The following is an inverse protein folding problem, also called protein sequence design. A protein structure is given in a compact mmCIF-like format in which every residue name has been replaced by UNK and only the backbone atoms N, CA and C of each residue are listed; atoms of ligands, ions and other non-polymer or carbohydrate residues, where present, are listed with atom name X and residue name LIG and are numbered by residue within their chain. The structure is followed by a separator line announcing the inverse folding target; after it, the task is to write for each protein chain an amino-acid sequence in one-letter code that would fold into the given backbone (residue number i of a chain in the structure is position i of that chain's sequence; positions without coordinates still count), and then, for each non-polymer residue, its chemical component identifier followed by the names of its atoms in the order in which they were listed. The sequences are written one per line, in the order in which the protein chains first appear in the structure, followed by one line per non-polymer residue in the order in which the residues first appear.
data_IF_157586272466
#
_entry.id   IF_157586272466
#
_cell.length_a   1.000
_cell.length_b   1.000
_cell.length_c   1.000
_cell.angle_alpha   90.00
_cell.angle_beta   90.00
_cell.angle_gamma   90.00
#
_symmetry.space_group_name_H-M   'P 1'
#
loop_
_entity.id
_entity.type
_entity.pdbx_description
1 polymer ?
#
# COMPACT_ATOMS: atom_id res chain seq x y z
N UNK A 1 -0.60 17.12 -4.57
CA UNK A 1 0.07 16.54 -5.94
C UNK A 1 -0.75 15.64 -6.50
N UNK A 2 -0.32 15.32 -7.78
CA UNK A 2 -0.85 14.46 -8.41
C UNK A 2 -0.40 13.23 -8.51
N UNK A 3 -0.83 12.32 -8.57
CA UNK A 3 -0.05 10.96 -9.15
C UNK A 3 0.39 10.85 -10.56
N UNK A 4 1.88 10.32 -11.16
CA UNK A 4 2.07 10.33 -11.89
C UNK A 4 1.75 9.67 -12.85
N UNK A 5 1.72 9.35 -13.97
CA UNK A 5 1.26 8.62 -15.23
C UNK A 5 1.34 7.48 -15.01
N UNK A 6 0.64 6.02 -14.98
CA UNK A 6 0.70 4.81 -14.74
C UNK A 6 1.49 4.17 -15.99
N UNK A 7 2.34 3.19 -15.42
CA UNK A 7 3.05 2.30 -16.60
C UNK A 7 1.83 1.39 -17.24
N UNK A 8 2.19 1.04 -18.37
CA UNK A 8 1.15 0.18 -19.11
C UNK A 8 0.88 -0.92 -18.39
N UNK A 9 2.22 -1.65 -18.42
CA UNK A 9 1.80 -2.79 -17.82
C UNK A 9 1.39 -2.81 -16.27
N UNK A 10 1.09 -1.40 -15.79
CA UNK A 10 0.52 -1.85 -14.08
C UNK A 10 -1.12 -1.23 -14.50
N UNK A 11 -1.43 0.02 -15.46
CA UNK A 11 -2.78 -0.70 -15.89
C UNK A 11 -3.02 -1.68 -16.01
N UNK A 12 -2.91 -2.02 -17.31
CA UNK A 12 -3.48 -3.63 -17.54
C UNK A 12 -3.47 -4.56 -16.73
N UNK A 13 -2.94 -4.31 -15.04
CA UNK A 13 -2.66 -5.33 -14.17
C UNK A 13 -4.00 -4.91 -13.38
N UNK A 14 -4.42 -3.37 -12.76
CA UNK A 14 -5.71 -3.02 -12.93
C UNK A 14 -7.11 -3.02 -13.82
N UNK A 15 -6.81 -2.86 -14.93
CA UNK A 15 -7.52 -3.24 -15.64
C UNK A 15 -8.33 -4.56 -15.83
N UNK A 16 -7.71 -5.64 -15.23
CA UNK A 16 -7.22 -7.14 -15.08
C UNK A 16 -8.37 -7.63 -14.16
N UNK A 17 -8.29 -6.34 -13.02
CA UNK A 17 -9.45 -6.68 -11.52
C UNK A 17 -11.23 -6.45 -11.83
N UNK A 18 -12.17 -6.88 -10.63
CA UNK A 18 -13.12 -6.70 -10.97
C UNK A 18 -13.22 -5.08 -10.53
N UNK A 19 -14.13 -4.44 -11.30
CA UNK A 19 -14.20 -2.91 -11.55
C UNK A 19 -14.50 -2.49 -10.30
N UNK A 20 -15.19 -2.58 -8.98
CA UNK A 20 -15.23 -2.61 -7.43
C UNK A 20 -13.87 -2.77 -7.19
N UNK A 21 -13.47 -3.49 -7.15
CA UNK A 21 -11.90 -3.65 -7.21
C UNK A 21 -10.62 -2.95 -7.22
N UNK A 22 -10.85 -3.00 -8.45
CA UNK A 22 -10.14 -1.95 -9.11
C UNK A 22 -10.47 -0.23 -9.12
N UNK A 23 -11.39 0.62 -8.94
CA UNK A 23 -11.90 1.29 -8.50
C UNK A 23 -11.49 1.61 -7.02
N UNK A 24 -11.51 0.79 -6.35
CA UNK A 24 -11.06 1.13 -4.64
C UNK A 24 -9.61 0.76 -4.51
N UNK A 25 -8.73 -0.19 -4.91
CA UNK A 25 -7.12 -0.09 -5.38
C UNK A 25 -6.99 1.15 -6.11
N UNK A 26 -7.44 1.89 -7.24
CA UNK A 26 -6.92 3.48 -7.19
C UNK A 26 -7.04 4.21 -6.38
N UNK A 27 -7.88 4.13 -5.88
CA UNK A 27 -8.20 5.20 -4.59
C UNK A 27 -6.88 4.96 -3.83
N UNK A 28 -6.47 4.02 -3.34
CA UNK A 28 -5.53 3.21 -2.44
C UNK A 28 -3.51 4.18 -3.38
N UNK A 29 -3.46 3.68 -4.60
CA UNK A 29 -2.49 4.27 -5.22
C UNK A 29 -2.68 5.65 -5.20
N UNK A 30 -3.56 6.14 -5.34
CA UNK A 30 -3.33 8.02 -5.58
C UNK A 30 -3.40 8.21 -3.52
N UNK A 31 -3.74 7.59 -2.63
CA UNK A 31 -3.17 7.77 -1.42
C UNK A 31 -1.50 7.35 -1.27
N UNK A 32 -1.52 6.61 -2.16
CA UNK A 32 0.32 6.43 -1.50
C UNK A 32 1.32 7.32 -2.09
N UNK A 33 0.41 7.91 -3.55
CA UNK A 33 1.41 9.00 -3.82
C UNK A 33 1.24 10.17 -3.05
N UNK A 34 -0.20 10.50 -2.58
CA UNK A 34 0.05 11.67 -1.64
C UNK A 34 0.58 11.35 -0.45
N UNK A 35 1.07 10.34 0.31
CA UNK A 35 1.57 10.00 1.41
C UNK A 35 3.23 10.04 1.29
N UNK A 36 3.77 9.65 -0.12
CA UNK A 36 4.74 9.85 -0.37
C UNK A 36 5.67 11.25 -0.46
N UNK A 37 4.58 12.03 -1.52
CA UNK A 37 4.96 13.03 -1.46
C UNK A 37 4.82 14.30 -0.41
N UNK A 38 4.28 13.82 0.55
CA UNK A 38 4.10 14.59 1.97
C UNK A 38 5.40 14.44 3.09
N UNK A 39 6.33 13.35 2.51
CA UNK A 39 7.82 12.71 3.24
C UNK A 39 8.90 13.02 2.55
N UNK A 40 9.32 13.83 2.59
CA UNK A 40 10.52 14.42 1.62
C UNK A 40 11.67 13.34 1.26
N UNK A 41 11.75 12.39 2.64
CA UNK A 41 12.52 11.11 3.14
C UNK A 41 12.11 9.99 2.04
N UNK A 42 11.18 10.08 1.64
CA UNK A 42 10.72 9.04 0.37
C UNK A 42 10.52 9.36 -0.64
N UNK A 43 11.24 10.26 -0.75
CA UNK A 43 11.67 10.85 -2.36
C UNK A 43 10.46 9.99 -3.47
N UNK A 44 11.18 9.72 -4.63
CA UNK A 44 10.02 9.29 -5.82
C UNK A 44 9.81 7.85 -5.49
N UNK A 45 8.49 7.43 -5.72
CA UNK A 45 8.30 5.85 -6.30
C UNK A 45 8.43 5.28 -7.32
N UNK A 46 9.06 4.09 -7.41
CA UNK A 46 9.12 3.10 -9.04
C UNK A 46 7.67 2.54 -8.48
N UNK A 47 7.04 3.02 -9.35
CA UNK A 47 5.59 1.79 -9.74
C UNK A 47 5.89 0.85 -10.74
N UNK A 48 5.47 -0.44 -10.61
CA UNK A 48 6.02 -1.36 -11.16
C UNK A 48 4.92 -2.55 -11.04
N UNK A 49 5.33 -3.90 -11.44
CA UNK A 49 4.40 -4.94 -10.85
C UNK A 49 5.71 -5.82 -10.41
N UNK A 50 5.31 -6.66 -9.45
CA UNK A 50 5.65 -7.98 -8.68
C UNK A 50 4.54 -8.86 -8.37
N UNK A 51 4.89 -10.57 -8.83
CA UNK A 51 3.70 -11.39 -8.53
C UNK A 51 3.06 -10.99 -9.70
N UNK A 52 2.63 -9.94 -10.67
CA UNK A 52 1.63 -9.77 -11.86
C UNK A 52 0.47 -8.80 -11.30
N UNK A 53 1.08 -7.96 -9.68
CA UNK A 53 0.15 -6.74 -9.36
C UNK A 53 1.22 -5.37 -8.85
N UNK A 54 -0.08 -4.25 -8.59
CA UNK A 54 0.60 -3.60 -8.47
C UNK A 54 1.68 -3.24 -7.57
N UNK A 55 2.93 -2.66 -7.70
CA UNK A 55 3.78 -2.49 -6.22
C UNK A 55 4.09 -1.09 -6.53
N UNK A 56 4.72 -0.71 -5.45
CA UNK A 56 5.31 0.60 -4.96
C UNK A 56 6.14 0.24 -4.28
N UNK A 57 7.63 0.97 -4.82
CA UNK A 57 8.77 0.78 -4.05
C UNK A 57 9.47 2.12 -3.90
N UNK A 58 10.20 2.15 -2.66
CA UNK A 58 11.09 3.74 -2.67
C UNK A 58 12.39 3.41 -3.34
N UNK A 59 13.06 2.51 -4.21
CA UNK A 59 13.97 2.00 -4.79
C UNK A 59 15.45 3.66 -4.96
N UNK A 60 14.44 4.80 -5.21
CA UNK A 60 15.66 5.95 -5.12
C UNK A 60 16.09 6.31 -3.61
N UNK A 61 15.65 6.02 -2.88
CA UNK A 61 15.80 6.00 -1.39
C UNK A 61 16.03 5.08 -0.49
N UNK A 62 15.85 3.89 -0.58
CA UNK A 62 15.85 2.47 -0.01
C UNK A 62 15.04 3.14 2.00
N UNK A 63 13.91 3.72 1.88
CA UNK A 63 13.54 4.49 3.13
C UNK A 63 12.82 3.36 3.54
N UNK A 64 11.98 2.67 2.42
CA UNK A 64 10.54 1.96 3.00
C UNK A 64 10.51 0.19 2.72
N UNK A 65 9.37 -0.11 2.84
CA UNK A 65 8.76 -1.28 2.47
C UNK A 65 8.35 -1.64 1.04
N UNK A 66 8.36 -2.77 0.24
CA UNK A 66 7.34 -2.49 -0.88
C UNK A 66 6.00 -2.84 -0.42
N UNK A 67 5.19 -1.97 -1.14
CA UNK A 67 3.70 -1.99 -0.99
C UNK A 67 2.61 -2.12 -2.29
N UNK A 68 1.79 -3.19 -1.93
CA UNK A 68 1.62 -4.10 -3.24
C UNK A 68 -0.20 -3.82 -2.77
N UNK A 69 -0.16 -3.51 -4.05
CA UNK A 69 -2.44 -3.35 -4.57
C UNK A 69 -2.48 -5.02 -5.23
N UNK A 70 -3.95 -5.59 -4.37
CA UNK A 70 -4.24 -6.69 -5.10
C UNK A 70 -5.18 -7.22 -4.62
N UNK A 71 -5.26 -8.55 -4.52
CA UNK A 71 -6.33 -9.27 -3.50
C UNK A 71 -5.41 -10.67 -3.36
N UNK A 72 -6.43 -11.13 -1.86
CA UNK A 72 -5.73 -12.49 -1.08
C UNK A 72 -6.90 -13.40 -1.69
N UNK A 73 -6.59 -14.58 -2.00
CA UNK A 73 -6.87 -15.87 -2.73
C UNK A 73 -8.21 -15.68 -1.38
N UNK A 74 -9.55 -15.93 -2.18
CA UNK A 74 -10.99 -16.42 -0.84
C UNK A 74 -11.17 -15.03 -0.28
N UNK A 75 -10.57 -14.21 -0.76
CA UNK A 75 -11.31 -12.76 -0.50
C UNK A 75 -11.89 -11.86 -1.91
N UNK A 76 -12.96 -11.70 -1.91
CA UNK A 76 -13.56 -11.11 -2.19
C UNK A 76 -13.52 -9.44 -2.25
N UNK A 77 -12.32 -8.97 -1.42
CA UNK A 77 -12.01 -7.59 -0.75
C UNK A 77 -10.87 -7.46 -1.33
N UNK A 78 -10.55 -5.77 -1.67
CA UNK A 78 -9.39 -5.53 -2.10
C UNK A 78 -8.35 -5.33 -1.11
N UNK A 79 -7.18 -5.78 -1.36
CA UNK A 79 -5.90 -5.89 -0.32
C UNK A 79 -4.93 -5.26 -0.71
N UNK A 80 -4.25 -4.69 0.53
CA UNK A 80 -2.49 -3.91 0.50
C UNK A 80 -1.80 -5.26 1.11
N UNK A 81 -1.21 -5.27 0.24
CA UNK A 81 -0.17 -6.33 0.79
C UNK A 81 1.30 -5.85 1.57
N UNK A 82 2.09 -6.21 2.38
CA UNK A 82 3.31 -5.75 2.56
C UNK A 82 3.83 -6.71 2.74
N UNK A 83 5.14 -6.97 3.27
CA UNK A 83 6.13 -7.81 3.06
C UNK A 83 6.16 -8.76 4.66
N UNK A 84 6.29 -9.80 4.11
CA UNK A 84 6.13 -10.32 5.52
C UNK A 84 7.19 -10.86 6.67
N UNK A 85 8.40 -10.05 6.35
CA UNK A 85 9.84 -9.98 7.15
C UNK A 85 9.56 -9.02 7.89
N UNK A 86 8.08 -8.05 7.65
CA UNK A 86 8.45 -6.40 8.54
C UNK A 86 7.75 -6.90 9.73
N UNK A 87 7.27 -5.80 10.76
CA UNK A 87 6.37 -5.84 11.66
C UNK A 87 5.19 -4.73 11.62
N UNK A 88 5.23 -4.24 10.15
CA UNK A 88 4.73 -3.76 9.04
C UNK A 88 2.69 -3.84 10.15
N UNK A 89 2.28 -5.14 9.62
CA UNK A 89 0.93 -5.46 9.84
C UNK A 89 0.64 -5.99 11.18
N UNK A 90 1.56 -6.23 11.83
CA UNK A 90 1.57 -6.26 13.34
C UNK A 90 1.16 -4.79 14.35
N UNK A 91 2.19 -3.79 13.47
CA UNK A 91 2.06 -2.65 13.93
C UNK A 91 1.07 -1.95 13.86
N UNK A 92 0.26 -2.14 12.81
CA UNK A 92 -1.26 -1.63 12.18
C UNK A 92 -2.15 -1.98 12.61
N UNK A 93 -2.33 -3.46 13.61
CA UNK A 93 -3.21 -4.23 13.90
C UNK A 93 -3.20 -3.58 15.62
N UNK A 94 -1.84 -3.37 16.01
CA UNK A 94 -1.63 -2.97 17.31
C UNK A 94 -2.45 -0.80 17.31
N UNK A 95 -1.96 -0.59 16.36
CA UNK A 95 -2.38 0.88 16.06
C UNK A 95 -4.13 0.91 15.85
N UNK A 96 -4.79 0.63 15.06
CA UNK A 96 -5.66 -0.04 14.18
C UNK A 96 -6.27 -1.39 14.43
N UNK A 97 -6.52 -1.60 15.53
CA UNK A 97 -7.52 -3.08 15.61
C UNK A 97 -8.47 -2.96 14.67
N UNK A 98 -9.53 -2.04 15.19
CA UNK A 98 -10.92 -2.31 14.81
C UNK A 98 -10.91 -1.49 13.39
N UNK A 99 -10.61 -1.03 12.91
CA UNK A 99 -9.93 -0.08 11.50
C UNK A 99 -10.12 -1.21 10.16
N UNK A 100 -9.64 -2.02 10.21
CA UNK A 100 -9.24 -2.40 9.31
C UNK A 100 -9.23 -4.47 9.34
N UNK A 101 -9.53 -5.22 8.72
CA UNK A 101 -9.45 -6.87 8.66
C UNK A 101 -8.29 -7.09 8.51
N UNK A 102 -7.34 -7.65 9.26
CA UNK A 102 -5.78 -8.13 8.90
C UNK A 102 -5.70 -9.74 8.34
N UNK A 103 -5.19 -9.93 7.36
CA UNK A 103 -5.22 -11.61 6.84
C UNK A 103 -3.49 -11.89 6.99
N UNK A 104 -3.38 -12.66 7.87
CA UNK A 104 -2.14 -13.68 8.43
C UNK A 104 -1.05 -12.12 8.74
N UNK A 105 0.59 -12.45 8.27
CA UNK A 105 1.08 -11.41 8.78
C UNK A 105 1.88 -10.19 7.39
N UNK A 106 0.69 -10.49 6.57
CA UNK A 106 0.93 -9.80 4.72
C UNK A 106 -0.79 -8.69 4.40
N UNK A 107 -1.42 -9.05 4.89
CA UNK A 107 -2.44 -8.51 4.03
C UNK A 107 -3.66 -7.53 5.02
N UNK A 108 -3.62 -6.21 4.67
CA UNK A 108 -4.56 -5.08 5.02
C UNK A 108 -5.77 -5.51 3.92
N UNK A 109 -7.08 -5.99 4.95
CA UNK A 109 -8.07 -5.86 3.75
C UNK A 109 -9.19 -4.77 3.87
N UNK A 110 -9.77 -3.99 2.96
CA UNK A 110 -10.44 -2.84 2.83
C UNK A 110 -11.93 -2.99 2.14
N UNK A 111 -12.96 -2.15 2.42
CA UNK A 111 -14.26 -2.76 2.16
C UNK A 111 -14.36 -1.99 0.71
N UNK A 112 -15.25 -2.99 0.18
CA UNK A 112 -14.96 -2.79 -1.60
C UNK A 112 -16.00 -1.61 -1.53
N UNK A 113 -16.56 -1.05 -0.94
CA UNK A 113 -17.85 0.06 -1.26
C UNK A 113 -18.11 0.95 -0.02
N UNK A 114 -18.71 1.80 0.33
CA UNK A 114 -18.47 2.92 1.29
C UNK A 114 -17.42 3.96 1.36
N UNK A 115 -16.97 4.72 2.34
CA UNK A 115 -16.05 5.30 2.65
C UNK A 115 -14.85 4.61 3.61
N UNK A 116 -13.48 4.90 2.47
CA UNK A 116 -12.38 4.68 2.58
C UNK A 116 -11.89 5.41 4.04
N UNK A 117 -11.03 4.26 4.72
CA UNK A 117 -10.65 5.28 5.91
C UNK A 117 -9.55 5.75 6.15
N UNK A 118 -9.42 7.14 4.97
CA UNK A 118 -8.00 7.82 4.46
C UNK A 118 -6.87 7.75 5.51
N UNK A 119 -7.31 8.37 6.53
CA UNK A 119 -6.49 8.68 7.43
C UNK A 119 -5.66 7.76 8.41
N UNK A 120 -6.39 6.94 8.94
CA UNK A 120 -5.76 5.59 9.52
C UNK A 120 -4.77 4.54 8.06
N UNK A 121 -5.26 5.02 7.29
CA UNK A 121 -4.66 4.04 5.74
C UNK A 121 -3.31 4.87 6.07
N UNK A 122 -3.67 6.17 5.87
CA UNK A 122 -2.16 7.22 5.01
C UNK A 122 -1.18 6.91 6.22
N UNK A 123 -1.25 6.53 7.33
CA UNK A 123 -0.68 6.38 8.58
C UNK A 123 0.14 5.52 8.34
N UNK A 124 -0.78 4.31 7.97
CA UNK A 124 0.05 2.55 7.61
C UNK A 124 0.59 2.91 6.00
N UNK A 125 0.30 3.10 5.60
CA UNK A 125 1.12 4.00 4.33
C UNK A 125 2.56 4.43 4.76
N UNK A 126 1.98 5.72 5.72
CA UNK A 126 3.52 6.39 5.76
C UNK A 126 4.56 5.05 6.36
N UNK A 127 4.59 4.76 7.51
CA UNK A 127 5.09 3.64 8.16
C UNK A 127 5.80 2.29 7.12
N UNK A 128 5.06 2.11 6.31
CA UNK A 128 5.58 1.06 5.14
C UNK A 128 6.30 1.80 4.42
N UNK A 129 6.11 3.62 3.71
CA UNK A 129 7.74 3.90 3.13
C UNK A 129 8.50 4.59 3.80
N UNK A 130 8.32 4.46 4.96
CA UNK A 130 9.27 4.77 6.02
C UNK A 130 10.13 3.48 6.77
N UNK A 131 10.11 2.37 6.55
CA UNK A 131 9.92 1.47 7.38
C UNK A 131 11.51 1.44 7.89
N UNK A 132 12.24 1.30 6.66
CA UNK A 132 13.62 1.05 7.16
C UNK A 132 14.30 2.50 7.77
N UNK A 133 13.96 3.60 7.11
CA UNK A 133 14.13 5.03 8.38
C UNK A 133 14.27 4.88 9.49
N UNK A 134 12.96 4.41 10.24
CA UNK A 134 12.46 4.29 11.54
C UNK A 134 13.10 3.08 12.10
N UNK A 135 13.28 2.23 11.25
CA UNK A 135 14.65 1.34 11.69
C UNK A 135 16.03 1.69 12.21
N UNK A 136 16.17 2.53 11.61
CA UNK A 136 17.94 3.13 11.60
C UNK A 136 17.84 4.42 12.30
N UNK A 137 17.07 4.97 13.04
CA UNK A 137 16.87 5.64 14.02
C UNK A 137 16.08 5.42 15.80
N UNK A 138 16.28 3.78 15.75
CA UNK A 138 16.05 3.05 16.47
C UNK A 138 17.80 2.61 17.47
N UNK A 139 18.63 2.77 16.66
CA UNK A 139 19.94 2.12 17.36
C UNK A 139 20.56 3.49 18.06
#
# INVERSE_FOLDING_TARGET
MAAPPMPREVSRAFDALPASIGKRLLQVRALIFATAAAHDDVGRLTETLKWGEPAYLTDETGSGSTIRLGRVKGAEQPAILFNCKTTLVDTFRERFPDQFEYRQTRALLLPVSGALPRQPLSICLSLALRYHLDRRGRK
#
